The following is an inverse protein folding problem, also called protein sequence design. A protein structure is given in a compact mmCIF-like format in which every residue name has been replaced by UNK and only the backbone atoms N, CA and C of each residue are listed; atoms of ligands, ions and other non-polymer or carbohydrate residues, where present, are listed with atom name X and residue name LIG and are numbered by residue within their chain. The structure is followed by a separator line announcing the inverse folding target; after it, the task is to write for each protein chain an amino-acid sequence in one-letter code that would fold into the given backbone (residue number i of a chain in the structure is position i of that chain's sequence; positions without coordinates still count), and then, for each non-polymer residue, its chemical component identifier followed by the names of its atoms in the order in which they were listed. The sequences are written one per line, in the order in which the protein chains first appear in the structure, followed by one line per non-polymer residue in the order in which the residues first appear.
data_IF_961452001501
#
_entry.id   IF_961452001501
#
_cell.length_a   1.000
_cell.length_b   1.000
_cell.length_c   1.000
_cell.angle_alpha   90.00
_cell.angle_beta   90.00
_cell.angle_gamma   90.00
#
_symmetry.space_group_name_H-M   'P 1'
#
loop_
_entity.id
_entity.type
_entity.pdbx_description
1 polymer ?
#
# COMPACT_ATOMS: atom_id res chain seq x y z
N UNK A 1 -11.72 -26.61 1.40
CA UNK A 1 -10.22 -26.03 1.12
C UNK A 1 -11.05 -25.45 0.28
N UNK A 2 -11.94 -24.03 0.32
CA UNK A 2 -12.15 -23.06 -0.97
C UNK A 2 -11.04 -22.51 -1.62
N UNK A 3 -10.75 -23.10 -2.82
CA UNK A 3 -9.69 -22.37 -3.76
C UNK A 3 -10.44 -20.67 -4.08
N UNK A 4 -9.57 -19.84 -3.73
CA UNK A 4 -10.03 -18.83 -3.89
C UNK A 4 -10.06 -18.56 -5.21
N UNK A 5 -11.16 -18.58 -5.47
CA UNK A 5 -11.76 -17.77 -6.88
C UNK A 5 -11.25 -16.44 -7.05
N UNK A 6 -10.86 -16.14 -8.09
CA UNK A 6 -10.83 -14.98 -8.43
C UNK A 6 -12.05 -14.17 -8.02
N UNK A 7 -13.43 -14.20 -7.93
CA UNK A 7 -14.83 -14.13 -7.43
C UNK A 7 -14.40 -13.12 -5.86
N UNK A 8 -13.78 -14.40 -5.13
CA UNK A 8 -13.87 -14.30 -3.65
C UNK A 8 -12.29 -12.78 -3.55
N UNK A 9 -11.68 -12.85 -4.10
CA UNK A 9 -10.57 -11.79 -4.04
C UNK A 9 -11.19 -10.80 -4.53
N UNK A 10 -12.08 -10.68 -5.37
CA UNK A 10 -12.23 -9.75 -6.06
C UNK A 10 -13.70 -8.88 -4.67
N UNK A 11 -14.27 -9.38 -4.19
CA UNK A 11 -15.69 -9.33 -3.38
C UNK A 11 -14.58 -8.65 -2.14
N UNK A 12 -13.67 -9.03 -2.01
CA UNK A 12 -12.88 -9.00 -0.38
C UNK A 12 -12.34 -7.45 -0.69
N UNK A 13 -11.82 -7.19 -2.01
CA UNK A 13 -11.06 -5.63 -2.26
C UNK A 13 -12.35 -4.26 -2.04
N UNK A 14 -13.48 -4.82 -2.33
CA UNK A 14 -14.90 -4.14 -2.10
C UNK A 14 -15.05 -4.06 -0.73
N UNK A 15 -15.09 -4.84 0.24
CA UNK A 15 -15.72 -5.22 1.85
C UNK A 15 -14.51 -4.29 2.00
N UNK A 16 -13.14 -4.50 1.62
CA UNK A 16 -11.62 -3.63 2.45
C UNK A 16 -12.18 -2.62 2.17
N UNK A 17 -12.35 -1.47 0.86
CA UNK A 17 -12.89 -0.51 0.78
C UNK A 17 -13.88 -0.03 1.27
N UNK A 18 -14.96 -0.52 1.71
CA UNK A 18 -16.09 -0.21 2.40
C UNK A 18 -15.95 -0.04 3.92
N UNK A 19 -14.88 -0.90 4.32
CA UNK A 19 -14.76 -0.55 5.56
C UNK A 19 -13.84 0.72 5.90
N UNK A 20 -12.36 0.43 4.56
CA UNK A 20 -11.45 1.49 4.93
C UNK A 20 -12.31 2.98 4.76
N UNK A 21 -13.51 3.77 3.94
CA UNK A 21 -14.25 4.16 3.73
C UNK A 21 -15.27 4.94 5.21
N UNK A 22 -15.72 3.60 5.53
CA UNK A 22 -16.49 3.32 6.92
C UNK A 22 -15.85 4.04 8.17
N UNK A 23 -14.69 3.80 8.57
CA UNK A 23 -13.91 3.53 9.55
C UNK A 23 -13.26 5.34 9.53
N UNK A 24 -13.37 5.99 7.97
CA UNK A 24 -12.71 7.17 7.83
C UNK A 24 -13.63 7.90 7.91
N UNK A 25 -15.29 7.60 7.88
CA UNK A 25 -16.44 8.72 8.01
C UNK A 25 -16.41 8.48 9.55
N UNK A 26 -16.41 7.24 10.41
CA UNK A 26 -16.49 7.33 11.82
C UNK A 26 -15.49 8.34 12.47
N UNK A 27 -13.87 7.96 12.04
CA UNK A 27 -12.50 9.02 12.45
C UNK A 27 -13.65 10.56 12.47
N UNK A 28 -13.80 11.23 11.18
CA UNK A 28 -14.38 12.19 10.90
C UNK A 28 -15.48 12.64 11.88
N UNK A 29 -16.20 12.28 11.96
CA UNK A 29 -17.54 12.41 13.08
C UNK A 29 -16.98 11.97 14.62
N UNK A 30 -15.93 11.29 14.77
CA UNK A 30 -15.62 11.53 16.53
C UNK A 30 -15.13 12.60 16.93
N UNK A 31 -13.78 12.83 15.70
CA UNK A 31 -13.10 14.14 15.65
C UNK A 31 -13.55 15.86 15.58
N UNK A 32 -15.11 15.25 15.30
CA UNK A 32 -15.88 16.62 15.26
C UNK A 32 -17.38 16.49 16.33
N UNK A 33 -17.13 15.47 17.14
CA UNK A 33 -18.57 15.30 18.57
C UNK A 33 -17.94 15.23 19.54
N UNK A 34 -18.67 15.44 20.81
CA UNK A 34 -18.28 15.52 22.47
C UNK A 34 -17.52 14.46 22.64
N UNK A 35 -16.72 13.08 21.62
CA UNK A 35 -15.64 12.37 22.08
C UNK A 35 -14.15 12.83 21.74
N UNK A 36 -14.54 13.81 20.57
CA UNK A 36 -12.73 14.69 20.09
C UNK A 36 -11.80 14.69 21.48
N UNK A 37 -12.12 15.19 22.19
CA UNK A 37 -11.50 15.17 23.00
C UNK A 37 -10.65 13.95 24.05
N UNK A 38 -11.36 13.14 24.25
CA UNK A 38 -10.80 11.59 24.44
C UNK A 38 -10.43 10.75 23.59
N UNK A 39 -10.65 11.33 22.15
CA UNK A 39 -10.12 10.45 20.56
C UNK A 39 -8.79 11.32 20.76
N UNK A 40 -8.31 12.51 21.03
CA UNK A 40 -6.79 13.47 20.54
C UNK A 40 -6.28 12.97 22.01
N UNK A 41 -7.55 12.61 23.15
CA UNK A 41 -6.23 12.34 24.64
C UNK A 41 -5.74 11.02 23.96
N UNK A 42 -6.22 10.03 23.31
CA UNK A 42 -6.41 8.40 23.05
C UNK A 42 -4.72 8.70 22.47
N UNK A 43 -4.48 9.67 21.18
CA UNK A 43 -3.88 9.64 20.32
C UNK A 43 -2.64 10.32 20.56
N UNK A 44 -2.47 11.34 21.72
CA UNK A 44 -1.67 11.49 22.17
C UNK A 44 -0.73 11.31 23.67
N UNK A 45 -1.41 10.23 23.52
CA UNK A 45 -1.14 9.30 24.69
C UNK A 45 0.99 8.70 24.75
N UNK A 46 1.73 9.09 25.74
CA UNK A 46 2.98 8.64 25.61
C UNK A 46 3.26 7.44 25.28
N UNK A 47 3.95 6.61 24.87
CA UNK A 47 3.72 4.97 25.07
C UNK A 47 5.42 4.84 25.94
N UNK A 48 5.07 4.14 26.98
CA UNK A 48 6.39 3.63 27.44
C UNK A 48 6.30 2.07 27.66
N UNK A 49 7.45 1.58 26.72
CA UNK A 49 7.78 0.33 27.44
C UNK A 49 9.34 0.43 27.52
N UNK A 50 9.42 0.54 29.07
CA UNK A 50 10.08 0.49 29.57
C UNK A 50 11.06 -0.78 30.04
N UNK A 51 12.42 -0.67 29.77
CA UNK A 51 13.35 -1.71 30.37
C UNK A 51 14.57 -0.94 31.50
N UNK A 52 14.41 -1.01 32.55
CA UNK A 52 15.08 -0.16 33.21
C UNK A 52 15.18 1.25 33.11
N UNK A 53 15.86 1.74 32.79
CA UNK A 53 16.37 3.46 32.32
C UNK A 53 15.83 3.76 30.97
N UNK A 54 15.54 2.71 29.99
CA UNK A 54 15.55 2.44 28.57
C UNK A 54 13.94 2.33 28.01
N UNK A 55 13.70 3.20 27.07
CA UNK A 55 12.71 3.06 26.57
C UNK A 55 12.50 2.53 25.51
N UNK A 56 12.04 1.71 24.49
CA UNK A 56 12.14 1.32 23.50
C UNK A 56 11.14 1.96 22.55
N UNK A 57 9.71 2.51 23.16
CA UNK A 57 9.22 3.72 22.19
C UNK A 57 9.73 5.33 22.62
N UNK A 58 10.49 5.44 22.77
CA UNK A 58 11.43 6.83 22.56
C UNK A 58 12.07 6.80 21.11
N UNK A 59 12.10 7.99 20.96
CA UNK A 59 12.85 8.99 19.74
C UNK A 59 13.32 10.19 19.81
N UNK A 60 14.21 10.57 19.32
CA UNK A 60 15.23 12.21 19.86
C UNK A 60 15.33 12.20 21.14
N UNK A 61 15.10 11.42 22.18
CA UNK A 61 15.21 11.26 23.82
C UNK A 61 13.51 11.87 23.77
N UNK A 62 12.45 11.62 23.27
CA UNK A 62 11.20 11.89 23.84
C UNK A 62 10.48 10.47 23.39
N UNK A 63 9.15 10.04 24.22
CA UNK A 63 8.43 9.21 23.90
C UNK A 63 7.45 9.46 22.97
N UNK A 64 7.57 8.46 22.15
CA UNK A 64 6.57 8.30 20.74
C UNK A 64 5.26 8.55 21.34
N UNK A 65 4.39 9.39 20.51
CA UNK A 65 2.89 9.42 20.97
C UNK A 65 1.73 8.27 20.57
N UNK A 66 1.04 7.74 20.96
CA UNK A 66 0.23 6.99 20.01
C UNK A 66 -0.10 6.95 18.55
N UNK A 67 -0.24 8.09 17.55
CA UNK A 67 -0.43 8.48 16.74
C UNK A 67 0.69 7.91 15.72
N UNK A 68 1.55 8.96 16.67
CA UNK A 68 3.53 8.42 15.91
C UNK A 68 3.95 6.96 15.87
N UNK A 69 3.43 6.32 16.62
CA UNK A 69 3.78 4.70 16.60
C UNK A 69 3.03 4.23 15.74
N UNK A 70 1.65 4.53 15.80
CA UNK A 70 0.33 4.08 14.76
C UNK A 70 1.22 4.26 13.47
N UNK A 71 1.34 5.54 13.15
CA UNK A 71 1.74 5.64 11.85
C UNK A 71 3.12 4.77 11.37
N UNK A 72 4.05 4.69 12.35
CA UNK A 72 5.77 4.46 11.90
C UNK A 72 5.80 2.87 12.30
N UNK A 73 4.50 2.05 12.60
CA UNK A 73 5.15 1.12 12.94
C UNK A 73 3.97 0.32 11.74
N UNK A 74 2.34 0.47 11.92
CA UNK A 74 1.60 0.41 11.09
C UNK A 74 2.24 0.77 9.12
N UNK A 75 2.90 1.85 9.28
CA UNK A 75 3.11 2.14 7.94
C UNK A 75 4.01 1.33 7.61
N UNK A 76 5.62 1.01 8.44
CA UNK A 76 6.04 -0.01 7.89
C UNK A 76 5.74 -1.54 7.57
N UNK A 77 4.73 -2.00 8.07
CA UNK A 77 3.92 -2.93 7.82
C UNK A 77 3.22 -3.04 6.35
N UNK A 78 2.43 -2.21 6.25
CA UNK A 78 1.87 -1.49 4.60
C UNK A 78 3.19 -1.29 3.80
N UNK A 79 4.38 -0.92 4.05
CA UNK A 79 5.19 -0.99 3.19
C UNK A 79 5.98 -2.26 3.04
N UNK A 80 6.62 -2.85 3.76
CA UNK A 80 6.83 -4.14 3.41
C UNK A 80 5.76 -5.32 2.79
N UNK A 81 4.58 -4.94 2.90
CA UNK A 81 3.65 -5.66 1.66
C UNK A 81 3.83 -4.79 0.59
N UNK A 82 3.78 -3.87 0.53
CA UNK A 82 4.12 -2.98 -1.46
C UNK A 82 5.38 -3.52 -1.73
N UNK A 83 6.60 -3.24 -0.64
CA UNK A 83 7.89 -3.91 -1.21
C UNK A 83 8.02 -5.30 -1.79
N UNK A 84 6.79 -6.36 -1.43
CA UNK A 84 6.68 -7.42 -1.51
C UNK A 84 6.09 -7.78 -2.45
N UNK A 85 4.96 -6.97 -3.16
CA UNK A 85 4.11 -6.79 -4.04
C UNK A 85 5.17 -6.01 -5.20
N UNK A 86 5.89 -4.93 -5.08
CA UNK A 86 7.13 -4.48 -6.21
C UNK A 86 7.80 -5.83 -6.51
N UNK A 87 8.52 -6.20 -5.35
CA UNK A 87 9.58 -7.66 -5.56
C UNK A 87 8.85 -8.78 -6.60
N UNK A 88 7.69 -8.85 -6.14
CA UNK A 88 6.82 -9.84 -7.51
C UNK A 88 6.53 -9.77 -8.78
N UNK A 89 6.05 -8.24 -9.07
CA UNK A 89 5.99 -7.58 -9.99
C UNK A 89 7.58 -7.57 -10.88
N UNK A 90 8.43 -7.12 -10.21
CA UNK A 90 9.66 -6.75 -10.88
C UNK A 90 10.22 -8.66 -11.31
N UNK A 91 9.76 -9.57 -10.51
CA UNK A 91 10.13 -11.03 -10.64
C UNK A 91 9.64 -11.53 -12.26
N UNK A 92 8.04 -11.69 -11.97
CA UNK A 92 7.35 -12.47 -12.67
C UNK A 92 5.86 -11.94 -12.90
N UNK A 93 5.69 -10.09 -12.44
CA UNK A 93 4.80 -9.63 -12.79
C UNK A 93 4.66 -9.39 -14.52
N UNK A 94 3.83 -7.96 -14.30
CA UNK A 94 3.65 -7.23 -15.54
C UNK A 94 5.66 -5.69 -15.51
N UNK A 95 6.27 -5.47 -14.20
CA UNK A 95 7.44 -5.18 -14.83
C UNK A 95 8.27 -5.93 -14.75
N UNK A 96 8.66 -7.50 -15.04
CA UNK A 96 9.31 -7.93 -15.76
C UNK A 96 10.20 -7.84 -16.98
N UNK A 97 9.47 -7.09 -17.55
CA UNK A 97 9.21 -7.41 -19.00
C UNK A 97 9.51 -5.78 -19.16
N UNK A 98 10.72 -4.98 -20.02
CA UNK A 98 10.47 -3.54 -20.28
C UNK A 98 9.39 -3.18 -21.33
N UNK A 99 8.84 -4.20 -22.34
CA UNK A 99 8.10 -3.84 -23.44
C UNK A 99 6.52 -3.35 -22.37
N UNK A 100 6.35 -4.38 -21.49
CA UNK A 100 5.43 -4.19 -20.59
C UNK A 100 5.35 -2.84 -19.61
N UNK A 101 6.34 -3.08 -18.96
CA UNK A 101 6.60 -1.88 -17.95
C UNK A 101 6.78 -0.23 -18.64
N UNK A 102 7.11 -0.02 -19.79
CA UNK A 102 7.33 1.08 -20.13
C UNK A 102 6.01 2.20 -19.87
N UNK A 103 4.67 1.42 -20.45
CA UNK A 103 3.51 2.33 -20.11
C UNK A 103 3.05 2.40 -18.80
N UNK A 104 3.06 1.51 -17.88
CA UNK A 104 2.80 1.61 -16.28
C UNK A 104 3.60 3.34 -15.95
N UNK A 105 5.20 2.80 -16.59
CA UNK A 105 6.19 3.47 -15.88
C UNK A 105 5.83 4.91 -16.13
N UNK A 106 5.68 5.41 -17.42
CA UNK A 106 5.64 6.68 -17.91
C UNK A 106 4.22 7.26 -17.80
N UNK A 107 3.39 6.41 -17.37
CA UNK A 107 2.14 6.87 -16.61
C UNK A 107 2.45 7.37 -15.15
N UNK A 108 2.81 6.65 -14.10
CA UNK A 108 3.29 6.57 -13.56
C UNK A 108 4.28 8.08 -13.47
N UNK A 109 5.26 8.20 -13.92
CA UNK A 109 6.44 9.57 -14.08
C UNK A 109 5.10 10.80 -14.25
N UNK A 110 3.98 10.89 -15.25
CA UNK A 110 3.52 12.18 -15.18
C UNK A 110 2.38 11.71 -14.18
N UNK A 111 2.07 10.98 -13.13
CA UNK A 111 0.80 10.65 -12.04
C UNK A 111 1.56 11.79 -10.94
N UNK A 112 2.88 11.34 -10.72
CA UNK A 112 3.31 11.96 -9.76
C UNK A 112 4.06 13.59 -10.07
N UNK A 113 4.70 13.50 -11.02
CA UNK A 113 5.49 14.93 -11.78
C UNK A 113 4.13 16.14 -11.52
N UNK A 114 3.24 15.84 -12.24
CA UNK A 114 2.17 16.69 -12.74
C UNK A 114 1.12 17.05 -11.14
N UNK A 115 1.13 16.70 -10.22
CA UNK A 115 0.41 16.90 -9.30
C UNK A 115 0.96 17.76 -8.36
N UNK A 116 2.83 17.14 -8.40
CA UNK A 116 3.29 18.00 -7.89
C UNK A 116 3.24 19.43 -8.20
N UNK A 117 3.73 19.72 -9.38
CA UNK A 117 3.30 20.69 -10.09
C UNK A 117 2.02 21.62 -9.75
N UNK A 118 1.24 21.21 -10.25
CA UNK A 118 -0.51 22.10 -9.66
C UNK A 118 -0.33 22.20 -8.58
N UNK A 119 0.18 21.72 -7.43
CA UNK A 119 -0.04 22.02 -5.73
C UNK A 119 1.20 23.23 -5.83
N UNK A 120 2.58 22.86 -6.47
CA UNK A 120 3.62 24.39 -6.06
C UNK A 120 2.87 25.36 -6.71
N UNK A 121 2.05 25.32 -7.74
CA UNK A 121 1.39 26.66 -8.40
C UNK A 121 0.10 27.14 -7.50
N UNK A 122 -0.51 26.69 -7.32
CA UNK A 122 -1.53 26.94 -6.08
C UNK A 122 -1.21 27.52 -5.03
N UNK A 123 -0.24 27.00 -4.38
CA UNK A 123 0.64 27.32 -2.63
C UNK A 123 1.67 28.33 -3.34
N UNK A 124 2.01 29.29 -2.18
CA UNK A 124 2.82 30.52 -2.46
C UNK A 124 4.05 30.30 -2.21
N UNK A 125 5.04 30.77 -2.93
CA UNK A 125 6.63 30.34 -2.93
C UNK A 125 7.23 30.58 -1.70
N UNK A 126 7.61 30.25 -0.75
CA UNK A 126 8.67 30.52 0.28
C UNK A 126 7.72 30.81 1.55
N UNK A 127 6.40 30.14 1.53
CA UNK A 127 5.70 29.58 2.93
C UNK A 127 6.12 28.23 3.14
N UNK A 128 5.90 27.41 4.36
CA UNK A 128 5.51 26.40 5.19
C UNK A 128 4.58 25.30 4.36
N UNK A 129 3.75 25.43 3.64
CA UNK A 129 2.78 25.30 2.76
C UNK A 129 3.65 24.41 1.41
N UNK A 130 4.43 24.87 1.29
CA UNK A 130 5.37 24.21 0.34
C UNK A 130 5.49 22.99 0.55
N UNK A 131 6.08 22.22 1.97
CA UNK A 131 6.58 20.79 2.88
C UNK A 131 5.33 19.83 1.93
N UNK A 132 4.13 20.37 2.08
CA UNK A 132 2.94 19.66 1.22
C UNK A 132 3.39 19.30 0.01
N UNK A 133 4.62 19.15 -0.90
CA UNK A 133 3.83 19.37 -2.24
C UNK A 133 3.92 18.27 -2.61
N UNK A 134 4.19 17.34 -2.05
CA UNK A 134 4.04 15.74 -2.59
C UNK A 134 3.24 14.53 -1.93
N UNK A 135 2.24 15.88 -1.31
CA UNK A 135 1.16 14.78 -0.65
C UNK A 135 0.09 14.79 -1.59
N UNK A 136 -0.62 15.43 -2.85
CA UNK A 136 -1.28 14.76 -3.77
C UNK A 136 -0.18 14.02 -5.06
N UNK A 137 0.97 13.35 -5.08
CA UNK A 137 2.04 12.76 -5.64
C UNK A 137 1.44 10.67 -5.71
N UNK A 138 0.92 10.99 -4.38
CA UNK A 138 0.61 9.36 -4.05
C UNK A 138 -0.97 8.72 -4.62
N UNK A 139 -0.89 7.53 -4.85
CA UNK A 139 -2.48 7.15 -5.06
C UNK A 139 -2.18 5.94 -4.31
N UNK A 140 -3.84 5.14 -3.50
CA UNK A 140 -4.33 4.56 -2.41
C UNK A 140 -4.56 3.25 -3.72
N UNK A 141 -3.94 1.89 -3.74
CA UNK A 141 -4.39 0.97 -4.81
C UNK A 141 -5.48 0.27 -4.25
N UNK A 142 -5.18 -0.24 -2.48
CA UNK A 142 -6.62 -0.95 -2.38
C UNK A 142 -7.70 -0.07 -2.59
N UNK A 143 -7.86 1.47 -2.49
CA UNK A 143 -9.63 2.22 -2.99
C UNK A 143 -9.36 2.37 -4.17
N UNK A 144 -8.72 2.52 -4.73
CA UNK A 144 -8.69 2.23 -6.44
C UNK A 144 -9.27 1.26 -7.00
N UNK A 145 -8.42 0.10 -6.25
CA UNK A 145 -8.82 -0.93 -7.02
C UNK A 145 -10.16 -1.62 -6.47
N UNK A 146 -10.75 -1.00 -5.37
CA UNK A 146 -11.59 -1.30 -4.58
C UNK A 146 -12.92 -0.85 -5.77
N UNK A 147 -13.22 0.79 -5.99
CA UNK A 147 -14.15 1.41 -6.96
C UNK A 147 -14.29 0.61 -8.21
N UNK A 148 -13.05 0.23 -8.35
CA UNK A 148 -12.67 -0.47 -9.93
C UNK A 148 -13.34 -1.64 -9.79
N UNK A 149 -13.56 -2.41 -8.72
CA UNK A 149 -14.12 -3.94 -8.44
C UNK A 149 -15.90 -3.63 -8.46
N UNK A 150 -16.14 -2.34 -8.33
CA UNK A 150 -17.50 -2.11 -7.87
C UNK A 150 -18.61 -2.12 -9.68
N UNK A 151 -17.23 -2.21 -10.64
CA UNK A 151 -18.16 -2.18 -11.52
C UNK A 151 -18.38 -3.98 -12.28
N UNK A 152 -17.41 -4.64 -11.74
CA UNK A 152 -17.72 -5.97 -11.66
C UNK A 152 -17.33 -6.74 -13.01
N UNK A 153 -17.48 -7.50 -13.47
CA UNK A 153 -16.67 -8.31 -14.95
C UNK A 153 -17.07 -7.36 -15.93
N UNK A 154 -17.69 -5.69 -16.37
CA UNK A 154 -17.53 -5.07 -17.33
C UNK A 154 -15.81 -4.19 -17.26
N UNK A 155 -15.17 -4.33 -16.49
CA UNK A 155 -13.91 -3.88 -16.62
C UNK A 155 -12.46 -5.05 -17.35
N UNK A 156 -12.19 -4.77 -18.27
CA UNK A 156 -11.06 -5.29 -18.83
C UNK A 156 -9.99 -5.73 -18.33
N UNK A 157 -9.24 -6.52 -18.53
CA UNK A 157 -8.31 -7.24 -17.22
C UNK A 157 -6.83 -6.42 -17.66
N UNK A 158 -6.57 -6.13 -18.79
CA UNK A 158 -6.12 -4.81 -18.82
C UNK A 158 -5.88 -3.72 -17.94
N UNK A 159 -7.19 -3.49 -17.87
CA UNK A 159 -6.94 -1.57 -16.49
C UNK A 159 -6.97 -2.39 -15.23
N UNK A 160 -6.95 -3.52 -14.98
CA UNK A 160 -6.47 -3.43 -13.42
C UNK A 160 -5.34 -3.82 -13.49
N UNK A 161 -4.79 -4.67 -14.72
CA UNK A 161 -3.12 -4.79 -14.72
C UNK A 161 -2.69 -3.63 -14.53
N UNK A 162 -3.04 -2.56 -15.64
CA UNK A 162 -2.70 -1.21 -15.76
C UNK A 162 -2.27 -0.18 -14.57
N UNK A 163 -3.54 -0.16 -13.82
CA UNK A 163 -3.81 -0.03 -12.50
C UNK A 163 -2.71 -0.49 -11.11
N UNK A 164 -3.08 -1.77 -11.50
CA UNK A 164 -2.19 -2.16 -10.11
C UNK A 164 -0.69 -1.87 -10.90
N UNK A 165 -0.06 -2.10 -11.73
CA UNK A 165 1.56 -1.74 -12.06
C UNK A 165 1.78 -0.12 -11.56
N UNK A 166 0.60 0.75 -11.99
CA UNK A 166 0.78 2.72 -12.40
C UNK A 166 1.28 2.63 -10.72
N UNK A 167 0.29 1.91 -9.87
CA UNK A 167 0.17 2.70 -8.37
C UNK A 167 0.98 1.93 -7.82
N UNK A 168 2.02 0.69 -8.15
CA UNK A 168 3.17 -0.43 -7.53
C UNK A 168 4.30 1.11 -7.66
N UNK A 169 4.82 1.50 -9.36
CA UNK A 169 5.43 2.67 -9.50
C UNK A 169 5.26 3.55 -8.84
N UNK A 170 4.28 4.28 -8.42
CA UNK A 170 4.07 5.58 -8.24
C UNK A 170 4.06 5.45 -6.48
N UNK A 171 4.18 4.30 -5.56
CA UNK A 171 4.57 3.62 -4.54
C UNK A 171 5.82 3.58 -4.17
N UNK A 172 6.50 3.30 -5.64
CA UNK A 172 8.26 3.54 -5.39
C UNK A 172 8.24 4.76 -5.24
N UNK A 173 8.16 5.74 -6.26
CA UNK A 173 8.24 6.62 -6.33
C UNK A 173 8.30 7.57 -5.10
N UNK A 174 7.31 7.58 -4.40
CA UNK A 174 6.29 8.39 -3.13
C UNK A 174 7.42 7.86 -2.31
N UNK A 175 8.00 6.16 -2.23
CA UNK A 175 8.61 6.23 -0.96
C UNK A 175 9.93 6.73 -0.76
N UNK A 176 10.69 7.26 -2.03
CA UNK A 176 11.87 7.43 -2.89
C UNK A 176 12.09 9.05 -2.54
N UNK A 177 10.77 9.87 -2.74
CA UNK A 177 11.00 11.31 -2.46
C UNK A 177 10.64 11.30 -0.86
N UNK A 178 9.77 10.39 -0.31
CA UNK A 178 9.90 10.56 1.36
C UNK A 178 11.36 10.49 1.84
N UNK A 179 12.59 9.22 1.50
CA UNK A 179 13.66 9.23 1.44
C UNK A 179 14.37 10.29 1.83
N UNK A 180 14.13 11.21 0.20
CA UNK A 180 15.15 11.92 -0.01
C UNK A 180 14.87 13.75 1.05
N UNK A 181 13.12 13.72 0.80
CA UNK A 181 12.91 15.18 0.76
C UNK A 181 12.82 15.02 2.35
N UNK A 182 12.17 14.20 3.44
CA UNK A 182 11.70 14.54 4.74
C UNK A 182 12.77 14.24 5.64
N UNK A 183 13.99 13.10 5.21
CA UNK A 183 14.38 12.86 6.65
C UNK A 183 15.10 14.14 7.30
N UNK A 184 15.58 13.61 8.68
CA UNK A 184 16.07 14.43 9.41
C UNK A 184 17.32 14.38 10.02
N UNK A 185 18.34 14.89 11.22
CA UNK A 185 19.10 14.76 11.28
C UNK A 185 19.69 12.91 11.54
N UNK A 186 20.77 12.64 11.00
CA UNK A 186 20.86 11.27 10.21
C UNK A 186 21.90 10.98 11.38
N UNK A 187 21.86 9.77 12.31
CA UNK A 187 22.56 9.21 12.78
C UNK A 187 23.33 8.06 12.29
N UNK A 188 23.90 7.60 11.83
CA UNK A 188 24.68 7.24 10.56
C UNK A 188 25.23 6.12 11.18
N UNK A 189 25.55 6.00 12.90
CA UNK A 189 25.49 4.50 13.43
C UNK A 189 24.12 3.38 13.30
N UNK A 190 23.23 3.96 13.63
CA UNK A 190 22.40 2.90 13.46
C UNK A 190 22.29 2.32 11.86
N UNK A 191 21.83 3.29 11.31
CA UNK A 191 21.89 3.01 9.69
C UNK A 191 23.23 1.72 9.36
N UNK A 192 24.70 2.18 9.91
CA UNK A 192 25.65 1.28 9.28
C UNK A 192 25.12 -0.49 10.26
N UNK A 193 24.76 -0.11 11.66
CA UNK A 193 23.83 -1.40 12.15
C UNK A 193 23.15 -2.17 11.16
N UNK A 194 21.99 -1.43 10.72
CA UNK A 194 20.77 -1.66 9.64
C UNK A 194 21.11 -2.44 8.53
N UNK A 195 22.29 -1.74 7.74
CA UNK A 195 23.07 -2.67 6.71
C UNK A 195 23.83 -3.82 6.59
N UNK A 196 24.13 -3.62 7.81
CA UNK A 196 24.56 -4.87 8.61
C UNK A 196 24.00 -6.03 8.57
N UNK A 197 22.97 -5.95 9.49
CA UNK A 197 21.53 -6.90 9.32
C UNK A 197 21.44 -7.28 8.04
N UNK A 198 21.25 -6.20 7.61
CA UNK A 198 20.75 -6.55 5.99
C UNK A 198 20.96 -7.50 5.42
N UNK A 199 22.41 -7.46 5.04
CA UNK A 199 23.35 -7.70 4.60
C UNK A 199 23.56 -9.57 4.92
N UNK A 200 23.49 -9.50 6.51
CA UNK A 200 23.43 -10.57 7.13
C UNK A 200 21.88 -11.68 6.56
N UNK A 201 20.76 -11.26 6.75
CA UNK A 201 19.74 -11.32 5.98
C UNK A 201 19.86 -12.20 5.16
N UNK A 202 20.33 -11.22 3.90
CA UNK A 202 20.49 -11.35 2.61
C UNK A 202 21.38 -12.71 2.25
N UNK A 203 22.51 -12.52 2.92
CA UNK A 203 23.60 -14.07 2.52
C UNK A 203 22.53 -14.95 3.45
N UNK A 204 21.59 -15.24 4.30
CA UNK A 204 21.44 -16.47 4.70
C UNK A 204 20.22 -16.99 3.75
N UNK A 205 19.52 -15.49 3.24
CA UNK A 205 19.09 -16.52 1.67
C UNK A 205 19.14 -16.85 1.17
N UNK A 206 20.60 -16.04 0.34
CA UNK A 206 21.22 -17.03 -0.20
C UNK A 206 21.33 -18.49 -0.18
N UNK A 207 21.70 -18.80 1.01
CA UNK A 207 21.91 -20.09 1.84
C UNK A 207 20.71 -20.63 1.84
N UNK A 208 19.39 -20.36 1.17
CA UNK A 208 18.76 -21.45 1.50
C UNK A 208 17.80 -21.12 2.78
N UNK A 209 18.01 -20.29 3.31
CA UNK A 209 17.27 -20.00 5.08
C UNK A 209 15.62 -19.39 4.45
N UNK A 210 14.95 -20.55 4.52
CA UNK A 210 12.88 -19.64 3.89
C UNK A 210 12.24 -19.77 4.88
N UNK A 211 12.42 -19.94 6.23
CA UNK A 211 11.43 -19.29 7.54
C UNK A 211 11.76 -17.97 7.76
N UNK A 212 10.05 -17.63 7.18
CA UNK A 212 9.89 -16.35 7.35
C UNK A 212 9.75 -15.31 9.02
N UNK A 213 9.26 -16.22 9.94
CA UNK A 213 9.76 -15.60 11.05
C UNK A 213 10.93 -15.05 11.27
N UNK A 214 11.57 -15.80 10.61
CA UNK A 214 13.22 -15.14 10.97
C UNK A 214 13.64 -13.53 9.87
N UNK A 215 13.27 -13.83 9.09
CA UNK A 215 13.07 -12.72 8.58
C UNK A 215 12.54 -11.45 9.10
N UNK A 216 11.18 -11.46 9.64
CA UNK A 216 10.20 -10.51 10.07
C UNK A 216 10.79 -10.29 11.47
N UNK A 217 11.40 -11.06 12.11
CA UNK A 217 12.08 -10.68 13.51
C UNK A 217 13.25 -9.94 13.07
N UNK A 218 14.01 -10.01 12.26
CA UNK A 218 15.32 -9.30 11.48
C UNK A 218 14.81 -8.03 11.37
N UNK A 219 13.98 -8.13 10.72
CA UNK A 219 12.70 -6.68 10.13
C UNK A 219 12.30 -6.02 11.42
N UNK A 220 11.82 -6.20 12.38
CA UNK A 220 11.51 -5.36 14.11
C UNK A 220 12.95 -5.09 14.10
N UNK A 221 14.07 -5.54 13.94
CA UNK A 221 15.28 -4.79 14.45
C UNK A 221 15.69 -3.68 13.85
N UNK A 222 15.65 -4.37 12.34
CA UNK A 222 16.18 -2.87 11.25
C UNK A 222 14.89 -1.73 11.17
N UNK A 223 13.79 -2.17 11.97
CA UNK A 223 12.54 -1.03 11.36
C UNK A 223 13.08 0.05 13.17
N UNK A 224 13.26 -0.91 13.92
CA UNK A 224 13.81 -0.06 15.27
C UNK A 224 15.52 0.75 14.93
N UNK A 225 15.78 0.27 14.25
CA UNK A 225 17.44 1.19 14.02
C UNK A 225 17.06 2.44 12.76
N UNK A 226 15.99 1.96 11.88
CA UNK A 226 15.40 3.05 11.06
C UNK A 226 15.20 4.38 12.02
N UNK A 227 13.72 3.92 12.99
CA UNK A 227 13.26 4.54 13.73
C UNK A 227 14.17 5.70 14.63
N UNK A 228 15.72 4.54 15.00
CA UNK A 228 16.53 5.47 15.84
C UNK A 228 17.62 6.10 14.80
N UNK A 229 17.21 6.07 13.36
CA UNK A 229 18.21 6.86 12.58
C UNK A 229 17.97 8.05 12.19
N UNK A 230 16.76 8.17 12.46
CA UNK A 230 16.31 10.11 11.43
C UNK A 230 16.03 9.71 10.81
N UNK A 231 15.86 8.25 9.39
CA UNK A 231 15.75 7.82 8.27
C UNK A 231 14.24 7.58 8.21
N UNK A 232 13.12 7.78 7.62
CA UNK A 232 11.62 7.21 8.05
C UNK A 232 11.74 5.81 8.02
N UNK A 233 10.89 5.49 8.92
CA UNK A 233 11.02 3.58 9.63
C UNK A 233 10.60 2.61 8.40
N UNK A 234 9.40 3.75 7.89
CA UNK A 234 8.88 2.91 6.46
C UNK A 234 9.56 2.35 5.51
N UNK A 235 10.55 2.85 5.05
CA UNK A 235 11.58 2.69 4.16
C UNK A 235 12.34 1.03 4.92
N UNK A 236 12.07 0.87 5.95
CA UNK A 236 12.74 -0.52 6.46
C UNK A 236 12.00 -2.06 6.04
N UNK A 237 10.40 -1.73 5.89
CA UNK A 237 9.57 -2.24 5.28
C UNK A 237 9.45 -3.07 4.40
N UNK A 238 10.44 -2.01 3.15
CA UNK A 238 10.37 -2.07 1.80
C UNK A 238 11.40 -2.77 1.69
N UNK A 239 13.12 -2.21 2.15
CA UNK A 239 13.80 -2.84 2.07
C UNK A 239 13.91 -4.48 2.58
N UNK A 240 13.05 -4.44 3.73
CA UNK A 240 13.02 -6.12 4.03
C UNK A 240 12.60 -7.13 3.21
N UNK A 241 11.48 -7.07 2.70
CA UNK A 241 10.60 -7.24 1.26
C UNK A 241 12.24 -7.80 0.35
N UNK A 242 12.52 -7.03 -0.23
CA UNK A 242 13.92 -7.29 -0.94
C UNK A 242 14.90 -8.01 -0.35
N UNK A 243 15.06 -8.58 1.08
CA UNK A 243 15.69 -9.87 1.31
C UNK A 243 15.09 -11.16 1.75
N UNK A 244 13.53 -11.25 1.60
CA UNK A 244 12.75 -12.25 2.15
C UNK A 244 12.99 -12.73 0.80
N UNK A 245 13.44 -14.33 0.52
CA UNK A 245 13.75 -15.37 -0.20
C UNK A 245 11.85 -15.22 -1.23
N UNK A 246 12.49 -15.19 -2.78
CA UNK A 246 11.71 -15.33 -3.82
C UNK A 246 11.52 -16.56 -4.61
N UNK A 247 12.47 -17.26 -3.91
CA UNK A 247 12.79 -19.14 -4.72
C UNK A 247 11.65 -19.67 -3.58
N UNK A 248 11.06 -20.80 -4.23
CA UNK A 248 10.34 -21.99 -3.12
C UNK A 248 11.66 -22.51 -2.30
N UNK A 249 11.17 -23.66 -1.70
CA UNK A 249 11.88 -24.42 -1.04
C UNK A 249 12.01 -25.40 -1.75
N UNK A 250 11.06 -25.99 -2.14
CA UNK A 250 11.02 -27.47 -3.11
C UNK A 250 10.44 -26.80 -4.66
N UNK A 251 11.54 -27.82 -5.82
CA UNK A 251 11.40 -27.45 -6.89
C UNK A 251 9.55 -27.97 -7.34
N UNK A 252 9.01 -27.32 -8.22
CA UNK A 252 7.85 -27.82 -8.79
C UNK A 252 7.70 -29.18 -9.30
N UNK A 253 8.72 -29.54 -10.25
CA UNK A 253 8.93 -30.99 -10.81
C UNK A 253 8.84 -31.93 -9.75
N UNK A 254 9.96 -31.69 -8.68
CA UNK A 254 10.30 -32.34 -7.97
C UNK A 254 8.76 -32.73 -6.84
N UNK A 255 8.27 -31.62 -6.52
CA UNK A 255 6.62 -31.68 -6.07
C UNK A 255 5.56 -32.30 -6.53
N UNK A 256 5.78 -31.87 -8.07
CA UNK A 256 4.61 -32.95 -8.68
C UNK A 256 5.12 -33.95 -8.59
N UNK A 257 5.74 -34.55 -9.17
CA UNK A 257 6.30 -36.05 -8.81
C UNK A 257 5.99 -36.70 -7.49
N UNK A 258 5.98 -35.99 -5.96
CA UNK A 258 5.51 -36.53 -5.09
C UNK A 258 4.25 -36.38 -4.28
N UNK A 259 3.46 -35.55 -5.03
CA UNK A 259 1.85 -35.16 -5.01
C UNK A 259 1.41 -36.40 -6.03
N UNK A 260 1.82 -37.10 -6.69
CA UNK A 260 1.76 -38.04 -7.77
C UNK A 260 1.58 -39.79 -7.17
N UNK A 261 3.04 -39.19 -6.43
CA UNK A 261 3.14 -40.42 -5.35
C UNK A 261 2.20 -40.93 -4.62
N UNK A 262 2.22 -39.97 -3.59
CA UNK A 262 1.03 -39.29 -2.64
C UNK A 262 -0.47 -39.62 -3.24
N UNK A 263 -0.65 -39.48 -4.05
CA UNK A 263 -2.49 -39.74 -4.69
C UNK A 263 -2.30 -41.32 -5.27
N UNK A 264 -1.12 -41.66 -5.90
CA UNK A 264 -1.27 -42.91 -6.00
C UNK A 264 -1.61 -44.19 -4.75
N UNK A 265 -0.91 -43.68 -3.64
CA UNK A 265 -0.51 -44.83 -2.76
C UNK A 265 -2.03 -44.34 -1.66
N UNK A 266 -2.84 -43.43 -2.46
CA UNK A 266 -4.26 -42.98 -1.70
C UNK A 266 -4.82 -44.25 -1.44
N UNK A 267 -5.49 -44.48 -0.21
CA UNK A 267 -5.99 -45.51 0.10
C UNK A 267 -7.74 -45.70 -0.10
N UNK A 268 -8.23 -46.17 -1.34
CA UNK A 268 -9.55 -45.68 -1.82
C UNK A 268 -10.14 -46.56 -1.05
N UNK A 269 -11.17 -46.05 -0.18
CA UNK A 269 -12.54 -46.77 0.41
C UNK A 269 -13.33 -47.62 -0.87
N UNK A 270 -13.89 -48.81 -0.55
CA UNK A 270 -14.86 -49.00 -1.98
C UNK A 270 -16.16 -48.36 -1.50
N UNK A 271 -16.35 -48.11 -0.17
CA UNK A 271 -17.78 -47.66 0.41
C UNK A 271 -18.05 -45.88 0.21
N UNK A 272 -19.05 -45.08 -0.46
CA UNK A 272 -19.55 -44.37 -0.10
C UNK A 272 -19.47 -43.43 1.33
N UNK A 273 -18.31 -44.00 2.33
CA UNK A 273 -18.36 -43.26 3.08
C UNK A 273 -18.02 -42.04 3.28
N UNK A 274 -18.88 -40.89 3.76
CA UNK A 274 -18.33 -39.35 4.26
C UNK A 274 -17.38 -38.86 5.06
N UNK A 275 -17.15 -40.35 5.55
CA UNK A 275 -16.24 -39.41 7.01
C UNK A 275 -14.77 -40.02 6.72
N UNK A 276 -13.78 -39.54 6.57
CA UNK A 276 -12.09 -39.88 6.05
C UNK A 276 -11.64 -40.49 7.54
N UNK A 277 -10.48 -41.94 6.98
CA UNK A 277 -10.24 -42.78 8.37
C UNK A 277 -8.55 -41.91 8.21
N UNK A 278 -8.54 -42.18 9.52
CA UNK A 278 -6.87 -41.10 10.10
C UNK A 278 -5.98 -41.58 9.11
N UNK A 279 -5.43 -42.23 8.47
CA UNK A 279 -4.73 -42.69 7.47
C UNK A 279 -4.83 -41.78 6.08
N UNK A 280 -6.08 -41.60 5.49
CA UNK A 280 -6.58 -40.59 4.67
C UNK A 280 -6.54 -39.55 5.32
N UNK A 281 -6.53 -38.80 6.42
CA UNK A 281 -6.16 -37.65 6.39
C UNK A 281 -4.98 -37.35 6.45
N UNK A 282 -4.20 -38.32 6.95
CA UNK A 282 -2.55 -38.19 6.89
C UNK A 282 -2.31 -38.20 5.81
N UNK A 283 -2.66 -38.75 4.73
CA UNK A 283 -2.08 -39.04 3.34
C UNK A 283 -2.65 -37.36 2.51
N UNK A 284 -3.82 -36.56 2.80
CA UNK A 284 -3.96 -35.31 2.66
C UNK A 284 -3.22 -34.35 3.00
N UNK A 285 -2.66 -34.56 4.91
CA UNK A 285 -1.76 -33.80 5.52
C UNK A 285 -0.76 -33.60 4.62
N UNK A 286 -0.46 -34.78 4.39
CA UNK A 286 1.24 -35.00 3.46
C UNK A 286 1.29 -33.86 2.07
N UNK A 287 0.02 -33.91 1.72
CA UNK A 287 0.19 -33.00 -0.27
C UNK A 287 -0.52 -31.72 0.55
N UNK A 288 -0.64 -31.46 1.99
CA UNK A 288 -1.07 -29.77 2.30
C UNK A 288 -0.06 -29.50 2.77
N UNK A 289 1.01 -30.12 3.29
CA UNK A 289 2.31 -29.86 3.69
C UNK A 289 3.53 -30.04 2.65
N UNK A 290 3.38 -30.39 1.59
CA UNK A 290 4.02 -30.49 0.51
C UNK A 290 3.84 -29.05 -0.34
N UNK A 291 2.37 -28.84 -0.53
CA UNK A 291 2.35 -27.65 -1.30
C UNK A 291 2.76 -26.63 -0.74
N UNK A 292 2.90 -26.30 0.80
CA UNK A 292 3.35 -25.08 1.38
C UNK A 292 5.11 -24.85 1.22
N UNK A 293 5.92 -25.34 0.61
CA UNK A 293 7.52 -26.00 0.24
C UNK A 293 7.10 -25.36 -0.93
N UNK A 294 6.38 -25.17 -2.22
CA UNK A 294 6.50 -24.87 -3.18
C UNK A 294 6.18 -23.61 -3.45
N UNK A 295 4.77 -22.86 -3.16
CA UNK A 295 4.92 -21.30 -2.95
C UNK A 295 5.95 -20.74 -1.88
N UNK A 296 6.98 -19.56 -2.78
CA UNK A 296 7.72 -19.12 -2.29
C UNK A 296 7.75 -18.20 -0.90
N UNK A 297 8.80 -18.58 0.00
CA UNK A 297 8.11 -17.13 1.47
C UNK A 297 7.84 -15.91 0.96
N UNK A 298 8.35 -15.16 -0.11
CA UNK A 298 8.15 -14.21 -0.42
C UNK A 298 6.09 -14.04 -1.00
N UNK A 299 5.93 -15.10 -1.74
CA UNK A 299 4.15 -14.83 -2.02
C UNK A 299 3.61 -15.56 -1.07
N UNK A 300 3.69 -16.04 0.04
CA UNK A 300 2.72 -16.91 1.26
C UNK A 300 2.91 -15.59 1.88
N UNK A 301 4.35 -14.70 2.00
CA UNK A 301 3.82 -13.64 3.24
C UNK A 301 3.19 -12.47 2.07
N UNK A 302 3.32 -12.22 0.98
CA UNK A 302 2.37 -11.54 0.28
C UNK A 302 0.93 -11.76 0.50
N UNK A 303 0.15 -13.04 0.00
CA UNK A 303 -0.95 -13.20 0.23
C UNK A 303 -1.40 -13.29 2.15
N UNK A 304 -0.97 -13.58 2.81
CA UNK A 304 -1.63 -13.26 4.11
C UNK A 304 -1.19 -11.90 4.46
N UNK A 305 0.24 -11.00 4.13
CA UNK A 305 -0.14 -9.92 5.00
C UNK A 305 -1.25 -8.70 3.72
N UNK A 306 -1.74 -9.25 2.57
CA UNK A 306 -2.64 -8.21 1.64
C UNK A 306 -3.92 -8.50 2.94
N UNK A 307 -4.58 -9.40 3.51
CA UNK A 307 -5.76 -9.41 4.32
C UNK A 307 -5.82 -8.49 5.52
N UNK A 308 -4.40 -8.93 6.53
CA UNK A 308 -4.22 -7.91 7.48
C UNK A 308 -4.21 -6.71 6.99
N UNK A 309 -3.52 -6.51 6.43
CA UNK A 309 -3.21 -5.02 5.52
C UNK A 309 -4.35 -4.20 5.42
N UNK A 310 -5.26 -4.71 4.28
CA UNK A 310 -6.74 -4.08 4.08
C UNK A 310 -7.94 -4.09 4.93
N UNK A 311 -7.48 -5.05 6.06
CA UNK A 311 -8.79 -5.63 6.72
C UNK A 311 -8.49 -4.98 8.56
N UNK A 312 -7.15 -4.53 8.72
CA UNK A 312 -6.95 -4.17 9.98
C UNK A 312 -5.64 -3.03 9.59
N UNK A 313 -4.84 -2.95 9.23
CA UNK A 313 -3.72 -1.92 9.06
C UNK A 313 -4.65 -0.88 8.83
N UNK A 314 -5.00 -0.79 7.06
CA UNK A 314 -4.95 0.68 6.77
C UNK A 314 -6.28 1.03 7.18
N UNK A 315 -7.56 0.34 7.87
CA UNK A 315 -8.34 1.10 8.83
C UNK A 315 -8.30 1.52 9.93
N UNK A 316 -6.73 0.88 10.65
CA UNK A 316 -6.49 1.44 12.08
C UNK A 316 -5.53 2.46 11.50
N UNK A 317 -4.98 2.68 10.70
CA UNK A 317 -4.35 4.00 10.48
C UNK A 317 -5.69 5.52 9.37
N UNK A 318 -5.98 5.03 8.61
CA UNK A 318 -7.14 5.72 8.68
C UNK A 318 -8.21 6.16 9.29
N UNK A 319 -8.76 5.19 10.95
CA UNK A 319 -9.22 5.33 12.26
C UNK A 319 -8.46 6.58 12.52
N UNK A 320 -6.80 6.55 12.99
CA UNK A 320 -6.21 7.63 13.71
C UNK A 320 -5.18 9.06 12.87
N UNK A 321 -5.66 8.95 11.41
CA UNK A 321 -5.11 9.96 10.75
C UNK A 321 -6.16 10.67 9.92
N UNK A 322 -7.76 10.16 9.65
CA UNK A 322 -8.67 10.90 8.59
C UNK A 322 -9.48 11.56 9.50
N UNK A 323 -9.21 11.92 10.66
CA UNK A 323 -9.88 12.75 11.67
C UNK A 323 -9.32 14.05 11.50
N UNK A 324 -10.46 14.80 10.67
CA UNK A 324 -10.11 16.03 10.48
C UNK A 324 -11.25 17.16 11.08
N UNK A 325 -11.16 18.01 11.93
CA UNK A 325 -11.72 18.72 12.40
C UNK A 325 -12.40 20.18 12.28
N UNK A 326 -13.44 20.17 11.71
CA UNK A 326 -14.58 21.06 11.32
C UNK A 326 -14.90 21.97 12.08
N UNK A 327 -14.72 23.27 12.30
CA UNK A 327 -15.09 24.62 13.03
C UNK A 327 -14.00 25.17 13.93
N UNK A 328 -14.72 26.16 14.85
CA UNK A 328 -14.43 26.90 15.57
C UNK A 328 -13.20 26.94 16.43
N UNK A 329 -12.35 25.86 16.39
CA UNK A 329 -10.94 25.67 16.85
C UNK A 329 -9.98 24.77 16.77
N UNK A 330 -9.71 24.66 15.44
CA UNK A 330 -8.66 24.52 14.86
C UNK A 330 -8.27 24.59 13.32
N UNK A 331 -8.46 26.44 13.02
CA UNK A 331 -8.73 27.20 11.91
C UNK A 331 -9.43 26.63 10.69
N UNK A 332 -9.24 27.88 9.80
CA UNK A 332 -10.04 27.61 8.53
C UNK A 332 -9.37 26.08 7.82
N UNK A 333 -10.14 25.05 7.64
CA UNK A 333 -10.26 24.11 6.98
C UNK A 333 -10.01 24.31 5.34
N UNK A 334 -10.69 25.17 4.75
CA UNK A 334 -10.66 25.84 3.63
C UNK A 334 -9.52 26.45 3.60
N UNK A 335 -8.21 26.13 3.13
CA UNK A 335 -7.11 26.90 2.77
C UNK A 335 -5.71 26.74 1.62
N UNK A 336 -5.04 27.56 1.41
CA UNK A 336 -4.24 27.02 0.22
C UNK A 336 -3.91 25.53 0.25
N UNK A 337 -3.41 25.00 1.44
CA UNK A 337 -3.18 24.01 1.56
C UNK A 337 -4.33 22.61 1.00
N UNK A 338 -5.16 23.52 1.70
CA UNK A 338 -6.57 22.22 1.20
C UNK A 338 -6.85 22.18 -0.51
N UNK A 339 -7.02 22.85 -1.21
CA UNK A 339 -7.36 23.23 -2.46
C UNK A 339 -6.33 22.51 -3.39
N UNK A 340 -4.81 23.42 -3.24
CA UNK A 340 -3.77 22.88 -3.56
C UNK A 340 -3.34 20.95 -3.87
N UNK A 341 -3.62 20.51 -2.61
CA UNK A 341 -3.93 18.96 -2.91
C UNK A 341 -5.10 18.76 -3.30
N UNK A 342 -6.64 19.08 -2.77
CA UNK A 342 -7.20 18.84 -3.89
C UNK A 342 -7.19 18.91 -5.59
N UNK A 343 -6.79 19.71 -5.71
CA UNK A 343 -6.59 19.84 -7.54
C UNK A 343 -5.59 18.69 -7.68
N UNK A 344 -4.27 18.94 -7.24
CA UNK A 344 -3.45 18.05 -7.03
C UNK A 344 -3.60 16.62 -7.68
N UNK A 345 -5.01 16.24 -6.73
CA UNK A 345 -5.27 14.52 -6.68
C UNK A 345 -5.94 14.93 -7.62
N UNK A 346 -7.37 15.59 -8.11
CA UNK A 346 -8.00 15.72 -8.98
C UNK A 346 -7.75 15.68 -10.47
N UNK A 347 -7.12 17.05 -10.80
CA UNK A 347 -6.29 17.92 -11.83
C UNK A 347 -5.12 17.22 -12.00
N UNK A 348 -4.13 17.23 -11.00
CA UNK A 348 -2.77 16.80 -11.43
C UNK A 348 -2.59 15.12 -11.83
N UNK A 349 -3.20 14.47 -11.15
CA UNK A 349 -3.36 13.07 -11.46
C UNK A 349 -3.78 12.57 -12.86
N UNK A 350 -4.83 13.23 -12.35
CA UNK A 350 -5.62 12.62 -14.36
C UNK A 350 -4.85 13.32 -15.01
N UNK A 351 -4.31 14.90 -15.72
CA UNK A 351 -3.85 15.43 -16.38
C UNK A 351 -2.41 14.79 -16.66
N UNK A 352 -1.63 13.92 -15.51
CA UNK A 352 -0.57 13.35 -15.72
C UNK A 352 -0.45 12.38 -15.95
N UNK A 353 -1.42 11.79 -15.91
CA UNK A 353 -1.41 9.58 -16.09
C UNK A 353 -2.22 9.63 -17.87
N UNK A 354 -3.25 10.51 -18.15
CA UNK A 354 -3.34 10.54 -19.39
C UNK A 354 -2.51 11.64 -20.48
N UNK A 355 -1.98 12.23 -20.00
CA UNK A 355 -1.31 13.48 -21.30
C UNK A 355 0.10 12.37 -21.08
N UNK A 356 0.95 11.52 -20.18
CA UNK A 356 2.03 10.58 -20.21
C UNK A 356 1.69 9.86 -21.04
N UNK A 357 0.19 8.67 -20.47
CA UNK A 357 -0.10 7.61 -21.39
C UNK A 357 -0.15 7.92 -22.57
N UNK A 358 -0.97 9.80 -23.06
CA UNK A 358 -0.79 9.62 -24.59
C UNK A 358 0.18 10.38 -25.07
N UNK A 359 1.15 10.64 -24.80
CA UNK A 359 2.55 10.94 -25.24
C UNK A 359 3.45 9.65 -25.23
N UNK A 360 3.65 8.53 -24.64
CA UNK A 360 3.96 7.36 -24.96
C UNK A 360 3.23 6.37 -26.08
N UNK A 361 2.06 6.42 -26.26
CA UNK A 361 1.31 5.85 -27.62
C UNK A 361 1.45 6.47 -28.35
N UNK A 362 1.31 7.90 -28.59
CA UNK A 362 2.01 8.86 -29.87
C UNK A 362 3.39 8.94 -30.46
N UNK A 363 4.23 8.49 -29.22
CA UNK A 363 5.65 8.49 -29.72
C UNK A 363 5.93 7.36 -29.98
N UNK A 364 5.06 6.21 -29.84
CA UNK A 364 5.38 4.86 -30.38
C UNK A 364 6.01 3.84 -28.89
N UNK A 365 6.48 4.61 -28.54
CA UNK A 365 7.14 3.98 -27.16
C UNK A 365 6.77 2.46 -26.61
N UNK A 366 5.11 2.93 -26.52
CA UNK A 366 4.32 2.01 -25.60
C UNK A 366 3.34 1.66 -26.75
N UNK A 367 3.03 0.54 -27.04
CA UNK A 367 1.92 -0.35 -27.60
C UNK A 367 0.35 0.10 -26.41
N UNK A 368 -0.93 0.07 -27.10
CA UNK A 368 -2.35 0.30 -26.05
C UNK A 368 -2.88 -1.42 -25.65
N UNK A 369 -2.92 -1.38 -24.56
CA UNK A 369 -3.18 -2.80 -23.91
C UNK A 369 -4.06 -2.91 -24.56
N UNK A 370 -4.69 -4.47 -25.27
CA UNK A 370 -6.09 -4.56 -25.58
C UNK A 370 -7.24 -4.58 -24.64
N UNK A 371 -7.88 -4.02 -25.14
CA UNK A 371 -9.15 -3.41 -24.41
C UNK A 371 -9.22 -2.16 -23.53
N UNK A 372 -7.64 -1.77 -23.53
CA UNK A 372 -8.11 -0.58 -23.37
C UNK A 372 -8.13 0.13 -24.59
N UNK A 373 -8.56 1.94 -24.03
CA UNK A 373 -8.91 2.75 -24.69
C UNK A 373 -8.71 3.95 -24.55
N UNK A 374 -8.87 5.47 -25.07
CA UNK A 374 -8.89 6.63 -24.44
C UNK A 374 -9.94 6.93 -23.24
N UNK A 375 -11.23 6.95 -23.59
CA UNK A 375 -12.26 7.16 -22.93
C UNK A 375 -11.70 6.35 -21.45
N UNK A 376 -11.87 5.07 -21.14
CA UNK A 376 -11.44 4.38 -20.44
C UNK A 376 -10.31 4.30 -19.38
N UNK A 377 -9.18 4.86 -19.84
CA UNK A 377 -7.88 5.53 -19.40
C UNK A 377 -8.47 6.66 -19.11
N UNK A 378 -9.01 7.89 -19.65
CA UNK A 378 -9.59 8.76 -18.76
C UNK A 378 -10.83 8.35 -17.55
N UNK A 379 -11.13 7.51 -17.27
CA UNK A 379 -11.46 7.18 -15.97
C UNK A 379 -10.94 6.25 -15.61
N UNK A 380 -9.95 5.60 -15.56
CA UNK A 380 -8.58 5.21 -14.17
C UNK A 380 -7.70 5.79 -14.20
N UNK A 381 -7.42 6.98 -14.74
CA UNK A 381 -6.55 8.30 -14.60
C UNK A 381 -7.24 9.22 -13.54
N UNK A 382 -8.76 9.38 -13.71
CA UNK A 382 -9.14 9.64 -12.12
C UNK A 382 -9.09 8.85 -11.24
N UNK A 383 -9.11 7.53 -10.92
CA UNK A 383 -9.14 6.86 -9.91
C UNK A 383 -7.48 6.79 -9.48
N UNK A 384 -6.59 6.84 -10.37
CA UNK A 384 -5.37 7.00 -9.52
C UNK A 384 -5.20 8.63 -9.44
N UNK A 385 -6.28 9.51 -8.98
CA UNK A 385 -6.18 10.59 -7.92
C UNK A 385 -7.00 10.31 -6.54
N UNK A 386 -6.91 9.48 -6.53
CA UNK A 386 -7.20 8.69 -4.97
C UNK A 386 -6.13 8.34 -4.60
N UNK A 387 -6.26 9.14 -3.19
CA UNK A 387 -4.36 9.51 -2.95
C UNK A 387 -4.76 9.20 -1.21
N UNK A 388 -6.10 8.98 -0.46
CA UNK A 388 -6.00 9.12 0.72
C UNK A 388 -5.18 8.48 1.77
N UNK A 389 -4.72 7.32 2.03
CA UNK A 389 -4.09 6.51 3.20
C UNK A 389 -2.16 7.25 2.47
N UNK A 390 -1.92 7.20 1.46
CA UNK A 390 -0.56 7.31 1.58
C UNK A 390 -0.58 9.27 1.01
N UNK A 391 -1.39 9.54 0.95
CA UNK A 391 -1.31 10.87 0.25
C UNK A 391 -1.63 11.57 2.43
N UNK A 392 -2.59 10.76 3.15
CA UNK A 392 -2.87 11.59 4.81
C UNK A 392 -1.27 11.10 5.37
N UNK A 393 -0.78 10.11 4.88
CA UNK A 393 0.84 9.51 5.69
C UNK A 393 1.95 10.53 5.27
N UNK A 394 1.55 10.86 4.02
CA UNK A 394 3.05 12.27 3.80
C UNK A 394 2.15 13.49 4.12
N UNK A 395 1.24 13.80 4.32
CA UNK A 395 0.63 15.26 4.91
C UNK A 395 1.55 14.96 6.94
N UNK A 396 1.01 13.85 7.36
CA UNK A 396 1.68 13.81 8.28
C UNK A 396 2.90 13.94 8.36
N UNK A 397 3.41 13.64 7.35
CA UNK A 397 5.29 13.48 7.51
C UNK A 397 5.91 15.32 7.14
N UNK A 398 4.80 15.69 6.31
CA UNK A 398 4.75 17.50 5.96
C UNK A 398 4.64 18.20 7.19
N UNK A 399 3.84 17.97 7.78
CA UNK A 399 2.70 19.37 8.83
C UNK A 399 2.71 18.77 10.31
N UNK A 400 2.86 17.48 10.50
CA UNK A 400 2.29 16.99 11.54
C UNK A 400 3.31 17.61 13.51
N UNK A 401 4.46 17.80 12.55
CA UNK A 401 5.68 18.31 13.66
C UNK A 401 5.13 19.93 14.43
N UNK A 402 5.43 20.22 13.28
CA UNK A 402 5.10 22.11 13.62
C UNK A 402 4.10 22.76 13.13
N UNK A 403 3.17 22.08 11.98
CA UNK A 403 1.99 23.13 11.73
C UNK A 403 0.65 22.44 11.56
N UNK A 404 -0.02 22.10 12.75
CA UNK A 404 -1.38 21.29 13.14
C UNK A 404 -2.12 21.97 11.95
N UNK A 405 -2.74 23.05 12.26
CA UNK A 405 -3.61 23.67 11.24
C UNK A 405 -3.27 23.76 9.49
N UNK A 406 -1.93 23.70 9.30
CA UNK A 406 -1.88 23.28 7.85
C UNK A 406 -1.76 21.18 7.73
N UNK A 407 -1.67 20.39 8.81
CA UNK A 407 -2.46 18.95 8.60
C UNK A 407 -3.45 19.07 8.57
N UNK A 408 -4.60 19.97 9.44
CA UNK A 408 -5.98 19.78 9.24
C UNK A 408 -6.34 20.25 7.99
N UNK A 409 -5.84 21.11 7.21
CA UNK A 409 -6.52 21.51 5.86
C UNK A 409 -5.68 20.50 4.56
N UNK A 410 -4.89 19.73 5.18
CA UNK A 410 -4.29 18.83 4.06
C UNK A 410 -5.15 17.73 3.84
N UNK A 411 -5.66 17.13 5.33
CA UNK A 411 -6.40 16.23 5.89
C UNK A 411 -7.70 15.98 4.96
N UNK A 412 -7.97 17.67 4.89
CA UNK A 412 -9.50 17.69 4.12
C UNK A 412 -9.23 17.68 3.00
N UNK A 413 -8.13 18.40 2.61
CA UNK A 413 -7.84 18.38 0.97
C UNK A 413 -7.98 16.87 0.20
N UNK A 414 -7.28 16.41 0.80
CA UNK A 414 -6.90 14.57 0.65
C UNK A 414 -8.17 13.55 0.99
N UNK A 415 -9.29 13.98 2.01
CA UNK A 415 -10.51 13.55 1.53
C UNK A 415 -11.17 14.10 0.74
N UNK A 416 -11.33 15.43 0.29
CA UNK A 416 -12.02 16.02 -0.52
C UNK A 416 -12.08 15.27 -2.08
N UNK A 417 -10.19 15.70 -2.23
CA UNK A 417 -10.11 15.28 -3.60
C UNK A 417 -9.99 13.98 -4.05
N UNK A 418 -9.88 13.11 -2.27
CA UNK A 418 -9.92 11.34 -2.90
C UNK A 418 -11.64 10.81 -3.02
N UNK A 419 -12.69 11.47 -2.78
CA UNK A 419 -13.92 11.54 -2.99
C UNK A 419 -14.71 11.81 -4.41
N UNK A 420 -13.90 13.01 -4.54
CA UNK A 420 -14.34 13.66 -6.07
C UNK A 420 -13.80 12.70 -7.05
N UNK A 421 -12.42 12.39 -6.87
CA UNK A 421 -11.68 11.23 -7.89
C UNK A 421 -12.38 10.25 -7.84
N UNK A 422 -12.64 9.81 -6.95
CA UNK A 422 -12.90 8.24 -6.85
C UNK A 422 -15.18 8.14 -7.69
N UNK A 423 -15.45 9.54 -7.12
CA UNK A 423 -17.17 9.53 -7.84
C UNK A 423 -16.98 9.65 -9.24
N UNK A 424 -15.87 10.35 -9.85
CA UNK A 424 -15.84 11.29 -11.26
C UNK A 424 -15.31 9.89 -11.76
N UNK A 425 -14.10 8.94 -11.13
CA UNK A 425 -13.77 7.67 -11.56
C UNK A 425 -14.79 6.69 -12.05
N UNK A 426 -15.68 6.26 -11.37
CA UNK A 426 -16.58 5.68 -11.11
C UNK A 426 -17.92 5.90 -12.17
N UNK A 427 -18.16 6.58 -12.26
CA UNK A 427 -18.93 7.52 -13.41
C UNK A 427 -18.88 7.15 -14.76
N UNK A 428 -17.52 7.85 -14.71
CA UNK A 428 -17.33 7.51 -16.07
C UNK A 428 -16.77 6.71 -16.42
N UNK A 429 -16.69 5.39 -15.86
CA UNK A 429 -16.55 4.02 -16.07
C UNK A 429 -17.39 3.11 -16.53
N UNK A 430 -18.15 3.78 -15.82
CA UNK A 430 -20.06 3.27 -15.93
C UNK A 430 -20.57 3.68 -16.93
N UNK A 431 -20.00 4.65 -17.58
CA UNK A 431 -20.89 4.97 -18.50
C UNK A 431 -19.75 4.59 -19.85
N UNK A 432 -18.58 4.52 -19.81
CA UNK A 432 -17.86 4.17 -21.07
C UNK A 432 -17.72 2.99 -20.91
N UNK A 433 -17.69 1.62 -20.19
CA UNK A 433 -17.63 0.48 -20.41
C UNK A 433 -18.74 -0.48 -20.33
N UNK A 434 -18.44 -1.05 -21.44
CA UNK A 434 -19.80 -2.11 -21.86
C UNK A 434 -20.62 -2.46 -21.10
N UNK A 435 -22.29 -2.31 -21.49
CA UNK A 435 -22.75 -2.64 -20.13
C UNK A 435 -23.40 -4.30 -20.86
N UNK A 436 -23.23 -5.38 -20.01
CA UNK A 436 -23.65 -6.52 -20.29
C UNK A 436 -24.87 -6.43 -20.46
N UNK A 437 -25.81 -6.62 -21.64
CA UNK A 437 -27.08 -7.40 -21.92
C UNK A 437 -27.13 -8.73 -21.68
N UNK A 438 -27.91 -9.01 -19.86
CA UNK A 438 -28.24 -10.10 -19.73
C UNK A 438 -28.74 -11.13 -20.34
#
# INVERSE_FOLDING_TARGET
MKIFSIKNRLSLNVWASILLFMVAIVAACIANSPLAEVYQDFLSQELHLRIGGFNLFSHGGHPLKMIEFINDCLMAVFFLAVGLEIKRELLVGELSSFRKAVLPFIAACGGMLLPVIVYSLLVVQGTPDMRGMAIPMATDIAFSLGVLSLLGKRVPLSLKIFLTAFAVVDDIGGILVIAIFYSSEVAYWYLVAAVVLYGLLYYLGRRGMTQKIFYLGGGIIIWYLFLQSGIHSTISGVLLAFVIPARPRLDAGKYIKRIQNVISEFPVSKSDDIVLTNEQIATLKQVERASDFVISPLQSLEDNLHGVVNFVILPLFAFANAGVVLGSGGGDVIGDVSIAVAAGLLVGKFAGIYIFTWLAVKSGLASMPAGMNWKNIGGVALLGGIGFTVSLFIANLSFAADYPDLLNQAKFGVLLGTFVAGVLGYVVLNAVLPKFRK
#
